data_IF_312645409956
#
_entry.id   IF_312645409956
#
_cell.length_a   1.000
_cell.length_b   1.000
_cell.length_c   1.000
_cell.angle_alpha   90.00
_cell.angle_beta   90.00
_cell.angle_gamma   90.00
#
_symmetry.space_group_name_H-M   'P 1'
#
loop_
_entity.id
_entity.type
_entity.pdbx_description
1 polymer ?
#
# COMPACT_ATOMS: atom_id res chain seq x y z
N UNK A 1 -11.31 -24.27 48.71
CA UNK A 1 -10.10 -23.34 48.24
C UNK A 1 -9.47 -24.28 47.25
N UNK A 2 -9.31 -24.66 46.39
CA UNK A 2 -8.23 -24.83 44.70
C UNK A 2 -8.60 -24.43 43.48
N UNK A 3 -7.73 -23.29 43.40
CA UNK A 3 -8.04 -22.92 42.03
C UNK A 3 -6.71 -22.77 41.28
N UNK A 4 -7.46 -23.75 40.34
CA UNK A 4 -6.32 -24.20 38.77
C UNK A 4 -5.95 -23.03 38.29
N UNK A 5 -5.42 -22.91 38.13
CA UNK A 5 -4.53 -21.68 36.89
C UNK A 5 -4.33 -21.66 35.53
N UNK A 6 -5.03 -20.69 35.36
CA UNK A 6 -5.24 -20.06 34.20
C UNK A 6 -4.30 -20.38 32.95
N UNK A 7 -2.40 -21.07 32.91
CA UNK A 7 -1.60 -20.69 32.57
C UNK A 7 -1.54 -21.68 31.34
N UNK A 8 -2.78 -22.56 31.18
CA UNK A 8 -2.85 -23.70 29.68
C UNK A 8 -3.64 -23.35 28.89
N UNK A 9 -4.39 -21.83 28.51
CA UNK A 9 -4.34 -21.68 27.71
C UNK A 9 -4.25 -20.67 26.63
N UNK A 10 -2.64 -20.07 27.07
CA UNK A 10 -1.88 -19.22 26.23
C UNK A 10 -0.64 -19.36 25.58
N UNK A 11 -0.91 -21.11 25.18
CA UNK A 11 0.09 -21.85 24.79
C UNK A 11 -0.38 -22.36 23.40
N UNK A 12 -1.01 -21.21 22.55
CA UNK A 12 -1.70 -21.59 21.64
C UNK A 12 -1.83 -20.62 20.27
N UNK A 13 -1.21 -19.32 20.48
CA UNK A 13 -1.38 -18.12 19.55
C UNK A 13 0.10 -18.03 19.25
N UNK A 14 1.30 -18.73 18.76
CA UNK A 14 2.74 -18.26 18.38
C UNK A 14 2.73 -18.57 17.05
N UNK A 15 1.76 -18.50 15.60
CA UNK A 15 2.38 -18.70 14.40
C UNK A 15 1.40 -17.39 13.65
N UNK A 16 2.13 -16.56 13.61
CA UNK A 16 2.06 -15.30 12.52
C UNK A 16 3.04 -14.21 12.55
N UNK A 17 4.63 -14.18 12.23
CA UNK A 17 5.29 -13.45 12.02
C UNK A 17 4.53 -12.31 10.58
N UNK A 18 4.00 -11.60 11.28
CA UNK A 18 4.16 -10.67 10.10
C UNK A 18 5.08 -9.43 10.54
N UNK A 19 5.85 -8.75 10.24
CA UNK A 19 6.55 -8.03 9.97
C UNK A 19 6.27 -7.11 9.26
N UNK A 20 5.56 -5.76 9.40
CA UNK A 20 5.01 -4.95 8.49
C UNK A 20 5.45 -3.94 7.78
N UNK A 21 6.29 -3.65 7.13
CA UNK A 21 7.16 -2.59 6.95
C UNK A 21 6.80 -2.01 5.91
N UNK A 22 6.38 -1.02 6.52
CA UNK A 22 5.10 0.02 6.04
C UNK A 22 5.67 1.26 5.28
N UNK A 23 6.31 0.72 4.23
CA UNK A 23 6.84 1.74 2.69
C UNK A 23 6.67 1.30 1.61
N UNK A 24 4.74 1.26 1.24
CA UNK A 24 4.65 0.89 0.30
C UNK A 24 3.71 2.44 -0.07
N UNK A 25 4.28 3.80 -0.49
CA UNK A 25 3.21 4.24 -1.29
C UNK A 25 2.80 3.49 -2.23
N UNK A 26 1.44 3.59 -2.26
CA UNK A 26 0.21 2.58 -2.90
C UNK A 26 0.72 3.63 -4.54
N UNK A 27 1.25 3.00 -5.19
CA UNK A 27 1.11 3.53 -6.62
C UNK A 27 -0.29 2.59 -7.18
N UNK A 28 -0.80 3.02 -7.87
CA UNK A 28 -2.23 2.56 -8.23
C UNK A 28 -1.77 1.84 -9.31
N UNK A 29 -2.14 0.16 -8.96
CA UNK A 29 -1.89 -0.84 -9.79
C UNK A 29 -2.41 -0.99 -11.57
N UNK A 30 -1.71 -1.40 -12.59
CA UNK A 30 -2.32 -1.29 -13.49
C UNK A 30 -3.68 -1.37 -13.55
N UNK A 31 -4.55 -1.13 -14.38
CA UNK A 31 -5.79 -1.97 -14.69
C UNK A 31 -5.64 -3.32 -15.69
N UNK A 32 -6.86 -4.14 -14.86
CA UNK A 32 -7.21 -5.48 -15.69
C UNK A 32 -6.77 -5.12 -17.10
N UNK A 33 -6.07 -6.03 -18.10
CA UNK A 33 -6.01 -6.32 -19.34
C UNK A 33 -7.67 -6.51 -20.00
N UNK A 34 -7.74 -5.64 -21.37
CA UNK A 34 -9.08 -6.03 -21.51
C UNK A 34 -9.15 -7.47 -22.40
N UNK A 35 -10.57 -7.95 -22.04
CA UNK A 35 -10.80 -9.27 -22.69
C UNK A 35 -10.39 -9.21 -24.38
N UNK A 36 -9.97 -10.29 -25.43
CA UNK A 36 -9.34 -10.67 -26.54
C UNK A 36 -10.87 -10.27 -27.22
N UNK A 37 -10.34 -9.11 -28.59
CA UNK A 37 -11.65 -9.23 -29.39
C UNK A 37 -12.59 -10.60 -29.81
N UNK A 38 -13.81 -10.17 -30.54
CA UNK A 38 -14.80 -11.48 -31.33
C UNK A 38 -13.59 -11.55 -32.50
N UNK A 39 -14.32 -13.12 -32.94
CA UNK A 39 -13.75 -13.47 -34.33
C UNK A 39 -14.35 -12.46 -35.36
N UNK A 40 -13.90 -12.09 -36.50
CA UNK A 40 -14.23 -11.53 -37.92
C UNK A 40 -15.66 -12.42 -38.38
N UNK A 41 -16.33 -11.67 -39.20
CA UNK A 41 -17.54 -12.12 -39.91
C UNK A 41 -17.10 -13.43 -40.93
N UNK A 42 -17.32 -14.69 -41.33
CA UNK A 42 -17.08 -15.26 -42.61
C UNK A 42 -16.90 -14.16 -43.94
N UNK A 43 -16.31 -14.36 -45.01
CA UNK A 43 -16.24 -13.66 -46.43
C UNK A 43 -17.32 -13.82 -47.09
N UNK A 44 -17.52 -13.14 -47.75
CA UNK A 44 -18.82 -13.18 -48.77
C UNK A 44 -18.85 -14.33 -50.00
N UNK A 45 -19.83 -14.74 -50.81
CA UNK A 45 -19.15 -15.96 -51.49
C UNK A 45 -18.40 -15.11 -52.61
N UNK A 46 -18.09 -16.00 -53.85
CA UNK A 46 -17.71 -15.34 -54.96
C UNK A 46 -18.35 -15.04 -55.52
N UNK A 47 -18.52 -14.58 -57.15
CA UNK A 47 -19.25 -14.09 -57.53
C UNK A 47 -19.35 -15.08 -59.23
N UNK A 48 -20.23 -15.60 -59.61
CA UNK A 48 -20.73 -16.52 -60.74
C UNK A 48 -19.42 -15.91 -61.44
N UNK A 49 -19.53 -17.19 -62.57
CA UNK A 49 -18.61 -17.22 -63.44
C UNK A 49 -19.27 -16.96 -64.83
N UNK A 50 -18.45 -16.21 -65.46
CA UNK A 50 -19.42 -15.80 -67.06
C UNK A 50 -19.81 -16.90 -67.70
N UNK A 51 -20.58 -16.73 -68.16
CA UNK A 51 -21.12 -17.88 -69.86
C UNK A 51 -20.61 -17.92 -70.53
N UNK A 52 -20.08 -18.78 -71.44
CA UNK A 52 -19.06 -19.54 -72.20
C UNK A 52 -19.84 -18.93 -73.23
N UNK A 53 -19.50 -18.42 -74.24
CA UNK A 53 -19.81 -17.61 -75.73
C UNK A 53 -20.07 -18.70 -76.44
N UNK A 54 -21.32 -18.77 -77.34
CA UNK A 54 -21.79 -19.46 -78.38
C UNK A 54 -20.91 -19.93 -78.87
N UNK A 55 -21.07 -21.54 -79.35
CA UNK A 55 -20.26 -21.94 -80.36
C UNK A 55 -19.89 -21.55 -81.42
N UNK A 56 -19.43 -21.24 -82.72
CA UNK A 56 -19.64 -21.11 -83.67
C UNK A 56 -20.27 -21.95 -84.77
N UNK A 57 -20.88 -21.55 -85.99
CA UNK A 57 -22.12 -22.29 -86.19
C UNK A 57 -21.24 -23.31 -87.43
N UNK A 58 -22.15 -24.50 -87.48
CA UNK A 58 -21.72 -25.89 -87.54
C UNK A 58 -21.22 -25.49 -89.53
N UNK A 59 -20.31 -25.73 -90.53
CA UNK A 59 -19.86 -25.77 -92.03
C UNK A 59 -21.27 -25.97 -92.48
N UNK A 60 -21.86 -25.85 -93.31
CA UNK A 60 -22.64 -25.74 -94.40
C UNK A 60 -22.79 -26.60 -95.23
N UNK A 61 -24.10 -27.52 -95.11
CA UNK A 61 -24.42 -28.52 -95.49
C UNK A 61 -24.37 -28.49 -97.14
N UNK A 62 -23.39 -29.81 -98.09
CA UNK A 62 -23.58 -29.96 -99.46
C UNK A 62 -24.73 -29.54 -99.63
N UNK A 63 -25.06 -29.39 -101.28
CA UNK A 63 -26.44 -29.23 -101.58
C UNK A 63 -27.35 -30.49 -101.74
N UNK A 64 -28.70 -30.71 -101.38
CA UNK A 64 -29.96 -32.24 -101.69
C UNK A 64 -29.74 -32.81 -100.34
N UNK A 65 -28.68 -32.87 -99.38
CA UNK A 65 -28.88 -33.70 -98.12
C UNK A 65 -29.52 -33.25 -97.16
N UNK A 66 -30.08 -34.35 -96.50
CA UNK A 66 -31.00 -33.96 -95.27
C UNK A 66 -30.22 -33.11 -93.96
N UNK A 67 -31.02 -32.53 -93.23
CA UNK A 67 -30.52 -31.50 -92.26
C UNK A 67 -29.38 -32.18 -91.45
N UNK A 68 -28.28 -31.65 -91.16
CA UNK A 68 -27.53 -32.17 -90.41
C UNK A 68 -27.64 -32.26 -88.57
N UNK A 69 -27.32 -33.39 -88.13
CA UNK A 69 -27.47 -33.23 -86.58
C UNK A 69 -27.27 -32.10 -86.01
N UNK A 70 -28.30 -31.54 -84.45
CA UNK A 70 -27.38 -30.86 -83.82
C UNK A 70 -26.04 -30.87 -83.64
N UNK A 71 -25.30 -29.70 -83.78
CA UNK A 71 -24.49 -29.32 -83.35
C UNK A 71 -24.38 -29.97 -81.61
N UNK A 72 -22.99 -30.27 -81.52
CA UNK A 72 -22.73 -30.47 -79.47
C UNK A 72 -22.45 -29.54 -79.33
N UNK A 73 -23.52 -29.66 -77.70
CA UNK A 73 -22.93 -28.79 -76.76
C UNK A 73 -21.60 -28.52 -76.04
N UNK A 74 -21.34 -27.48 -76.48
CA UNK A 74 -20.01 -26.52 -75.92
C UNK A 74 -18.95 -26.99 -75.11
N UNK A 75 -18.08 -27.33 -74.50
CA UNK A 75 -17.75 -27.69 -73.45
C UNK A 75 -18.19 -26.64 -71.86
N UNK A 76 -18.20 -27.23 -70.97
CA UNK A 76 -18.83 -26.65 -69.78
C UNK A 76 -17.25 -25.90 -68.94
N UNK A 77 -17.77 -24.25 -69.28
CA UNK A 77 -16.44 -23.26 -68.72
C UNK A 77 -15.67 -23.69 -67.65
N UNK A 78 -14.60 -23.46 -67.59
CA UNK A 78 -13.45 -23.87 -66.56
C UNK A 78 -14.10 -23.16 -65.28
N UNK A 79 -14.16 -23.72 -63.79
CA UNK A 79 -14.42 -23.27 -62.63
C UNK A 79 -13.99 -21.91 -62.44
N UNK A 80 -14.87 -21.11 -61.96
CA UNK A 80 -14.24 -19.82 -61.64
C UNK A 80 -12.79 -19.79 -60.46
N UNK A 81 -12.06 -18.70 -60.76
CA UNK A 81 -10.92 -18.57 -59.68
C UNK A 81 -11.69 -18.68 -58.38
N UNK A 82 -10.70 -19.04 -57.37
CA UNK A 82 -11.65 -19.06 -55.92
C UNK A 82 -11.27 -17.56 -55.48
N UNK A 83 -12.05 -17.39 -54.62
CA UNK A 83 -12.49 -16.16 -54.06
C UNK A 83 -11.28 -15.38 -53.46
N UNK A 84 -10.62 -14.10 -53.42
CA UNK A 84 -9.97 -13.71 -52.53
C UNK A 84 -10.45 -13.97 -50.96
N UNK A 85 -9.03 -13.77 -50.41
CA UNK A 85 -8.98 -14.15 -48.73
C UNK A 85 -9.83 -12.63 -48.27
N UNK A 86 -10.95 -12.78 -47.39
CA UNK A 86 -11.44 -11.45 -46.89
C UNK A 86 -10.32 -10.66 -46.14
N UNK A 87 -10.55 -9.44 -45.70
CA UNK A 87 -9.47 -8.92 -45.24
C UNK A 87 -9.60 -8.83 -43.74
N UNK A 88 -8.64 -9.13 -42.88
CA UNK A 88 -8.71 -9.07 -41.72
C UNK A 88 -9.25 -8.21 -40.68
N UNK A 89 -10.43 -9.10 -40.07
CA UNK A 89 -10.87 -7.71 -38.64
C UNK A 89 -9.95 -6.69 -38.19
N UNK A 90 -10.84 -5.72 -38.26
CA UNK A 90 -9.83 -4.25 -37.34
C UNK A 90 -9.38 -4.82 -36.10
N UNK A 91 -8.40 -4.49 -35.18
CA UNK A 91 -8.40 -4.88 -33.79
C UNK A 91 -9.27 -3.78 -32.84
N UNK A 92 -9.90 -4.80 -31.97
CA UNK A 92 -11.14 -4.51 -31.35
C UNK A 92 -11.10 -3.12 -30.39
N UNK A 93 -11.63 -2.10 -29.95
CA UNK A 93 -11.92 -1.04 -29.32
C UNK A 93 -11.15 -1.29 -28.22
N UNK A 94 -10.18 -0.09 -27.75
CA UNK A 94 -10.06 -0.21 -25.97
C UNK A 94 -11.09 -0.05 -25.35
N UNK A 95 -11.05 -0.87 -24.11
CA UNK A 95 -12.30 -0.77 -23.09
C UNK A 95 -12.64 1.01 -22.52
N UNK A 96 -13.31 0.58 -22.00
CA UNK A 96 -13.27 2.09 -21.45
C UNK A 96 -12.63 1.87 -19.82
N UNK A 97 -12.01 3.51 -19.55
CA UNK A 97 -11.08 3.65 -18.56
C UNK A 97 -11.77 2.96 -17.14
N UNK A 98 -11.03 2.22 -16.26
CA UNK A 98 -11.97 1.57 -15.12
C UNK A 98 -12.49 3.31 -14.01
N UNK A 99 -13.59 2.76 -13.47
CA UNK A 99 -13.99 3.56 -12.56
C UNK A 99 -12.75 4.15 -11.59
N UNK A 100 -12.54 5.30 -11.06
CA UNK A 100 -12.23 6.39 -10.28
C UNK A 100 -12.70 5.82 -8.85
N UNK A 101 -11.59 5.54 -7.79
CA UNK A 101 -11.64 5.28 -6.93
C UNK A 101 -12.79 5.66 -5.84
N UNK A 102 -13.09 6.81 -6.08
CA UNK A 102 -13.80 7.75 -5.45
C UNK A 102 -15.15 7.85 -5.85
N UNK A 103 -15.22 7.44 -6.62
CA UNK A 103 -17.03 7.32 -7.15
C UNK A 103 -17.30 5.28 -6.80
N UNK A 104 -16.35 4.75 -6.27
CA UNK A 104 -16.52 3.59 -5.71
C UNK A 104 -17.19 4.05 -4.17
N UNK A 105 -18.60 3.57 -4.20
CA UNK A 105 -19.67 3.79 -3.14
C UNK A 105 -19.33 3.25 -1.71
N UNK A 106 -18.89 1.61 -1.95
CA UNK A 106 -18.18 0.56 -1.31
C UNK A 106 -17.44 1.07 -0.48
N UNK A 107 -16.03 1.42 -1.44
CA UNK A 107 -14.85 1.87 -0.70
C UNK A 107 -15.07 2.75 0.20
N UNK A 108 -15.61 3.95 -0.53
CA UNK A 108 -15.91 5.14 -0.05
C UNK A 108 -16.41 5.21 1.70
N UNK A 109 -17.67 4.18 1.66
CA UNK A 109 -18.31 3.75 2.85
C UNK A 109 -17.44 3.23 4.00
N UNK A 110 -16.56 2.00 3.21
CA UNK A 110 -15.96 1.11 4.25
C UNK A 110 -14.74 2.44 4.69
N UNK A 111 -14.18 3.21 3.93
CA UNK A 111 -13.04 3.92 4.52
C UNK A 111 -13.46 5.05 5.85
N UNK A 112 -14.42 5.72 5.30
CA UNK A 112 -15.51 6.43 6.55
C UNK A 112 -15.89 5.24 7.67
N UNK A 113 -16.23 4.08 7.53
CA UNK A 113 -16.49 3.67 9.04
C UNK A 113 -15.28 3.00 9.82
N UNK A 114 -14.10 2.65 8.95
CA UNK A 114 -12.62 2.55 9.39
C UNK A 114 -12.36 3.54 10.05
N UNK A 115 -12.35 4.34 9.61
CA UNK A 115 -11.68 5.83 9.99
C UNK A 115 -12.38 6.66 11.15
N UNK A 116 -13.94 5.67 11.39
CA UNK A 116 -14.59 6.36 12.60
C UNK A 116 -14.36 5.52 13.67
N UNK A 117 -14.21 4.22 13.15
CA UNK A 117 -14.02 3.56 14.14
C UNK A 117 -12.43 3.38 15.10
N UNK A 118 -11.67 3.74 14.55
CA UNK A 118 -10.39 4.74 14.95
C UNK A 118 -10.78 5.31 15.58
N UNK A 119 -10.92 7.03 15.23
CA UNK A 119 -11.22 7.90 16.11
C UNK A 119 -12.69 7.42 17.46
N UNK A 120 -12.97 6.32 17.70
CA UNK A 120 -13.36 5.79 18.58
C UNK A 120 -12.85 5.53 19.44
N UNK A 121 -11.56 4.60 18.95
CA UNK A 121 -10.88 3.49 19.59
C UNK A 121 -10.00 4.78 20.14
N UNK A 122 -9.59 5.67 19.62
CA UNK A 122 -8.65 6.36 20.12
C UNK A 122 -9.14 7.49 21.28
N UNK A 123 -10.41 8.11 20.81
CA UNK A 123 -11.33 8.91 21.54
C UNK A 123 -11.81 8.03 23.81
N UNK A 124 -12.19 6.52 23.26
CA UNK A 124 -11.71 5.63 24.67
C UNK A 124 -10.38 5.95 25.12
N UNK A 125 -9.39 5.84 24.66
CA UNK A 125 -8.12 5.69 25.01
C UNK A 125 -7.71 6.81 25.74
N UNK A 126 -7.95 8.14 24.84
CA UNK A 126 -7.84 9.30 25.58
C UNK A 126 -8.80 9.52 26.71
N UNK A 127 -9.79 9.56 26.47
CA UNK A 127 -10.99 9.46 27.83
C UNK A 127 -10.83 8.97 28.59
N UNK A 128 -9.70 7.79 29.03
CA UNK A 128 -9.23 6.87 30.38
C UNK A 128 -7.92 7.08 30.57
N UNK A 129 -7.25 8.49 29.71
CA UNK A 129 -5.94 8.66 29.89
C UNK A 129 -4.70 7.68 29.98
N UNK A 130 -5.10 6.59 28.82
CA UNK A 130 -3.97 6.07 28.30
C UNK A 130 -3.21 5.86 27.30
N UNK A 131 -3.50 7.17 26.59
CA UNK A 131 -3.01 7.79 25.69
C UNK A 131 -2.96 9.37 25.35
N UNK A 132 -2.04 10.00 25.24
CA UNK A 132 -2.25 11.22 24.71
C UNK A 132 -1.80 11.80 23.36
N UNK A 133 -2.79 12.33 22.43
CA UNK A 133 -2.22 12.59 21.12
C UNK A 133 -1.69 13.99 20.93
N UNK A 134 -0.71 14.51 20.34
CA UNK A 134 -0.32 15.55 19.83
C UNK A 134 0.05 15.75 18.58
N UNK A 135 -0.63 16.23 17.22
CA UNK A 135 -0.26 16.08 16.01
C UNK A 135 -0.73 14.91 15.37
N UNK A 136 0.04 14.48 14.58
CA UNK A 136 0.30 12.71 14.11
C UNK A 136 0.69 11.58 15.19
N UNK A 137 1.65 12.60 16.67
CA UNK A 137 2.14 11.33 17.22
C UNK A 137 1.51 10.71 18.64
N UNK A 138 1.50 9.77 18.94
CA UNK A 138 0.56 9.04 20.50
C UNK A 138 1.98 8.93 21.30
N UNK A 139 1.56 9.40 22.73
CA UNK A 139 2.38 8.75 24.11
C UNK A 139 2.00 7.95 24.18
N UNK A 140 1.99 7.30 25.36
CA UNK A 140 1.84 6.78 26.12
C UNK A 140 2.98 5.78 27.23
N UNK A 141 2.49 5.36 28.57
CA UNK A 141 3.31 4.90 29.27
C UNK A 141 2.70 3.51 30.17
N UNK A 142 3.29 2.59 30.10
CA UNK A 142 2.78 1.43 31.55
C UNK A 142 3.33 1.66 32.66
N UNK A 143 3.50 3.31 33.05
CA UNK A 143 4.00 3.16 34.32
C UNK A 143 5.08 2.81 35.06
N UNK A 144 5.69 1.64 34.36
CA UNK A 144 7.12 1.12 35.01
C UNK A 144 8.35 1.95 34.40
N UNK A 145 9.23 2.43 35.89
CA UNK A 145 10.68 2.81 35.63
C UNK A 145 11.95 1.86 35.38
N UNK A 146 12.35 1.84 34.68
CA UNK A 146 13.26 0.80 34.09
C UNK A 146 14.48 1.78 33.37
N UNK A 147 15.66 1.02 32.84
CA UNK A 147 17.02 1.90 32.75
C UNK A 147 16.50 1.86 31.09
N UNK A 148 17.31 3.00 30.35
CA UNK A 148 16.95 3.50 29.22
C UNK A 148 17.26 2.27 28.23
N UNK A 149 18.43 1.10 27.73
CA UNK A 149 18.41 0.30 27.36
C UNK A 149 16.77 -0.16 27.16
N UNK A 150 16.37 -0.67 28.19
CA UNK A 150 15.07 -1.82 28.31
C UNK A 150 13.60 -0.92 27.85
N UNK A 151 13.92 0.54 28.38
CA UNK A 151 12.99 1.20 28.05
C UNK A 151 12.28 1.36 25.65
N UNK A 152 13.69 1.19 25.68
CA UNK A 152 14.01 1.36 24.36
C UNK A 152 13.40 0.01 23.92
N UNK A 153 13.98 -1.19 24.15
CA UNK A 153 13.19 -2.30 23.94
C UNK A 153 12.08 -2.54 24.15
N UNK A 154 11.04 -1.97 25.06
CA UNK A 154 9.82 -2.12 25.43
C UNK A 154 9.10 -1.25 24.65
N UNK A 155 9.53 0.24 24.01
CA UNK A 155 8.63 0.62 22.84
C UNK A 155 8.76 0.05 21.83
N UNK A 156 9.89 -0.38 21.26
CA UNK A 156 10.12 -1.02 19.66
C UNK A 156 9.43 -2.31 20.05
N UNK A 157 9.04 -3.32 20.88
CA UNK A 157 8.29 -4.33 21.14
C UNK A 157 6.50 -4.45 20.64
N UNK A 158 6.56 -2.52 21.41
CA UNK A 158 5.09 -2.02 21.02
C UNK A 158 4.60 -1.62 19.42
N UNK A 159 5.81 -1.28 18.90
CA UNK A 159 5.93 -1.12 17.43
C UNK A 159 5.99 0.50 17.51
N UNK A 160 6.43 1.20 18.36
CA UNK A 160 6.85 2.28 18.63
C UNK A 160 7.88 2.52 19.07
N UNK A 161 8.98 4.02 19.44
CA UNK A 161 9.55 4.36 19.89
C UNK A 161 10.00 5.12 21.64
N UNK A 162 10.93 5.38 21.81
CA UNK A 162 11.08 6.15 22.90
C UNK A 162 11.05 7.59 23.22
N UNK A 163 9.87 8.05 23.74
CA UNK A 163 9.65 9.37 23.13
C UNK A 163 10.53 10.33 23.08
N UNK A 164 10.52 11.18 22.30
CA UNK A 164 11.06 12.57 21.61
C UNK A 164 10.59 13.95 21.00
N UNK A 165 10.63 14.30 22.28
CA UNK A 165 9.82 15.69 22.08
C UNK A 165 10.44 16.97 20.53
N UNK A 166 9.79 17.23 19.46
CA UNK A 166 10.72 18.12 18.37
C UNK A 166 9.58 19.10 19.21
N UNK A 167 8.55 19.58 19.20
CA UNK A 167 8.22 20.68 19.67
C UNK A 167 7.67 21.64 21.15
N UNK A 168 7.39 22.46 21.75
CA UNK A 168 7.14 22.72 22.68
C UNK A 168 5.75 22.08 23.29
N UNK A 169 4.73 21.92 22.05
CA UNK A 169 3.36 21.18 22.59
C UNK A 169 3.94 19.21 22.51
N UNK A 170 4.54 19.09 21.78
CA UNK A 170 4.75 17.68 22.76
C UNK A 170 5.28 17.21 23.39
N UNK A 171 6.78 18.27 24.35
CA UNK A 171 7.08 18.51 25.36
C UNK A 171 6.49 18.31 26.51
N UNK A 172 5.71 19.81 26.41
CA UNK A 172 4.27 19.24 27.94
C UNK A 172 3.45 18.75 27.69
N UNK A 173 3.50 17.53 26.28
CA UNK A 173 2.26 16.20 26.36
C UNK A 173 3.25 15.65 27.65
N UNK A 174 4.44 15.03 27.06
CA UNK A 174 5.36 14.33 27.95
C UNK A 174 5.35 14.92 29.12
N UNK A 175 6.11 16.04 29.60
CA UNK A 175 5.99 16.68 31.05
C UNK A 175 4.88 16.53 31.69
N UNK A 176 3.64 16.76 31.28
CA UNK A 176 2.14 16.08 31.84
C UNK A 176 2.49 14.75 32.39
N UNK A 177 2.81 13.68 31.14
CA UNK A 177 3.17 12.08 32.15
C UNK A 177 3.98 12.41 33.43
N UNK A 178 4.94 12.83 32.81
CA UNK A 178 6.12 12.82 34.09
C UNK A 178 5.61 13.70 35.06
N UNK A 179 4.96 14.64 35.05
CA UNK A 179 4.25 14.91 36.38
C UNK A 179 3.18 14.17 37.15
N UNK A 180 2.35 13.71 36.18
CA UNK A 180 1.21 12.45 36.82
C UNK A 180 1.80 11.54 37.91
N UNK A 181 2.78 10.85 37.00
CA UNK A 181 3.55 9.68 37.40
C UNK A 181 4.58 10.12 39.05
N UNK A 182 4.68 11.55 38.95
CA UNK A 182 5.52 12.29 39.76
C UNK A 182 7.51 11.39 39.95
N UNK A 183 7.76 11.36 38.72
CA UNK A 183 9.53 10.72 38.50
C UNK A 183 9.71 11.54 37.67
N UNK A 184 11.15 10.98 37.08
CA UNK A 184 11.61 11.36 35.64
C UNK A 184 11.23 10.28 34.83
N UNK A 185 11.26 10.85 33.49
CA UNK A 185 11.59 10.21 31.96
C UNK A 185 12.65 9.93 31.22
N UNK A 186 12.96 9.22 30.72
CA UNK A 186 14.00 9.28 29.66
C UNK A 186 13.24 9.76 28.56
N UNK A 187 14.17 10.82 27.38
CA UNK A 187 14.07 10.62 26.04
C UNK A 187 14.72 9.92 25.58
N UNK A 188 14.02 9.83 23.72
CA UNK A 188 14.90 9.11 22.65
C UNK A 188 15.81 9.91 22.58
N UNK A 189 16.56 10.80 22.99
CA UNK A 189 17.77 11.33 23.07
C UNK A 189 19.09 10.47 22.97
N UNK A 190 20.26 10.64 22.54
CA UNK A 190 21.47 10.32 22.90
C UNK A 190 22.63 11.26 22.41
N UNK A 191 23.82 11.15 23.79
CA UNK A 191 24.99 12.16 23.29
C UNK A 191 25.57 11.55 21.96
N UNK A 192 26.19 11.80 21.13
CA UNK A 192 26.87 12.04 19.99
C UNK A 192 28.34 11.56 20.21
N UNK A 193 29.07 11.70 19.18
CA UNK A 193 30.54 10.98 18.95
C UNK A 193 30.98 12.09 19.79
N UNK A 194 30.91 13.72 19.65
CA UNK A 194 31.05 14.87 20.42
C UNK A 194 30.61 15.49 21.60
N UNK A 195 31.15 15.66 22.68
CA UNK A 195 30.17 15.53 23.66
C UNK A 195 29.50 17.42 24.14
N UNK A 196 28.72 17.20 24.35
CA UNK A 196 27.48 18.08 23.97
C UNK A 196 26.61 17.95 22.80
N UNK A 197 27.28 17.02 22.10
CA UNK A 197 26.14 17.02 20.66
C UNK A 197 24.75 15.78 20.99
N UNK A 198 23.94 16.24 20.81
CA UNK A 198 22.43 15.39 20.91
C UNK A 198 21.66 15.17 19.67
N UNK A 199 21.30 13.44 19.85
CA UNK A 199 20.77 13.10 18.17
C UNK A 199 20.12 12.47 18.73
N UNK A 200 18.63 12.35 17.77
CA UNK A 200 17.18 11.21 17.91
C UNK A 200 17.84 10.00 17.79
N UNK A 201 16.90 8.91 18.26
CA UNK A 201 17.57 7.81 17.80
C UNK A 201 17.79 7.06 16.23
N UNK A 202 17.03 7.98 15.61
CA UNK A 202 17.06 7.92 13.85
C UNK A 202 18.41 8.56 13.24
N UNK A 203 19.51 8.75 14.45
CA UNK A 203 20.62 9.47 14.04
C UNK A 203 20.51 11.31 13.29
N UNK A 204 19.53 11.44 13.27
CA UNK A 204 19.32 12.81 13.30
C UNK A 204 19.34 13.85 14.38
N UNK A 205 20.15 14.97 13.75
CA UNK A 205 20.74 15.74 15.30
C UNK A 205 19.38 16.63 16.18
N UNK A 206 19.42 16.40 17.04
CA UNK A 206 18.41 17.70 17.40
C UNK A 206 18.02 18.57 17.58
N UNK A 207 17.41 19.32 17.29
CA UNK A 207 16.52 20.74 16.62
C UNK A 207 16.25 21.36 17.73
N UNK A 208 15.25 21.27 18.19
CA UNK A 208 14.28 21.43 19.24
C UNK A 208 15.35 21.04 21.00
N UNK A 209 14.64 22.14 21.50
CA UNK A 209 15.87 21.81 23.46
C UNK A 209 14.96 22.58 24.25
N UNK A 210 14.76 21.63 25.72
CA UNK A 210 14.69 22.43 26.48
C UNK A 210 15.23 22.20 28.00
N UNK A 211 16.57 22.19 27.77
CA UNK A 211 17.46 22.21 28.92
C UNK A 211 16.87 22.87 30.18
N UNK A 212 17.39 22.47 31.04
CA UNK A 212 17.81 23.11 32.44
C UNK A 212 18.87 24.18 32.47
N UNK A 213 18.78 25.31 33.26
CA UNK A 213 19.63 26.32 33.02
C UNK A 213 21.17 25.76 33.80
N UNK A 214 22.09 25.42 33.10
CA UNK A 214 23.29 24.90 33.52
C UNK A 214 22.98 23.79 32.20
N UNK A 215 22.21 22.57 32.21
CA UNK A 215 22.90 21.59 30.85
C UNK A 215 22.96 22.16 29.55
N UNK A 216 23.33 20.52 29.18
CA UNK A 216 23.97 19.69 29.34
C UNK A 216 25.38 19.99 30.07
N UNK A 217 25.67 18.94 31.15
CA UNK A 217 27.07 19.55 31.45
C UNK A 217 28.13 18.44 31.51
N UNK A 218 27.71 17.26 31.51
CA UNK A 218 27.99 15.95 31.93
C UNK A 218 29.53 15.01 30.98
N UNK A 219 29.90 16.07 30.05
CA UNK A 219 30.83 15.93 29.29
C UNK A 219 31.71 14.89 28.63
N UNK A 220 30.50 13.95 27.93
CA UNK A 220 30.72 12.66 27.80
C UNK A 220 30.65 11.63 28.49
N UNK A 221 29.91 11.58 29.39
CA UNK A 221 30.02 10.92 30.92
C UNK A 221 28.35 10.27 30.69
N UNK A 222 27.66 11.21 30.51
CA UNK A 222 26.17 11.31 30.52
C UNK A 222 25.47 11.32 29.32
N UNK A 223 25.67 9.98 28.84
CA UNK A 223 24.89 9.99 27.14
C UNK A 223 23.53 9.91 26.90
N UNK A 224 22.57 10.17 28.06
CA UNK A 224 21.00 10.18 28.00
C UNK A 224 20.77 11.08 28.28
N UNK A 225 19.38 11.40 27.89
CA UNK A 225 18.74 12.76 28.01
C UNK A 225 17.43 12.32 29.49
N UNK A 226 17.20 12.76 30.38
CA UNK A 226 15.83 12.75 31.35
C UNK A 226 15.50 14.20 31.33
N UNK A 227 13.95 14.05 31.46
CA UNK A 227 13.25 15.03 31.44
C UNK A 227 12.68 14.95 33.04
N UNK A 228 12.51 16.56 33.69
CA UNK A 228 11.72 16.33 34.67
C UNK A 228 10.80 16.86 35.03
N UNK A 229 10.06 16.81 36.04
CA UNK A 229 8.65 17.01 36.19
C UNK A 229 7.93 18.66 35.81
N UNK A 230 9.05 19.32 35.46
CA UNK A 230 8.33 20.96 34.94
C UNK A 230 9.06 20.53 33.47
N UNK A 231 9.22 19.68 32.82
CA UNK A 231 9.62 19.26 31.23
C UNK A 231 10.56 20.08 30.57
N UNK A 232 11.48 20.28 32.06
CA UNK A 232 12.64 20.60 31.78
C UNK A 232 13.95 19.24 31.46
N UNK A 233 15.07 19.51 30.98
CA UNK A 233 16.12 18.70 30.32
C UNK A 233 17.15 18.30 31.73
N UNK A 234 17.97 17.40 31.39
CA UNK A 234 19.19 17.17 32.03
C UNK A 234 19.70 15.55 31.34
N UNK A 235 21.05 16.12 31.15
CA UNK A 235 21.89 15.12 30.21
C UNK A 235 22.32 13.78 31.65
N UNK A 236 21.54 12.44 31.96
CA UNK A 236 21.80 11.89 32.61
C UNK A 236 22.93 10.28 32.43
N UNK A 237 23.20 9.45 33.07
CA UNK A 237 23.63 8.11 32.52
C UNK A 237 22.48 7.37 32.44
N UNK A 238 22.57 6.65 31.50
CA UNK A 238 21.43 5.48 30.99
C UNK A 238 21.02 4.47 32.13
N UNK A 239 21.53 4.33 32.87
CA UNK A 239 21.70 3.28 34.05
C UNK A 239 20.61 3.39 35.24
N UNK A 240 19.92 4.94 34.97
CA UNK A 240 18.36 5.14 36.06
C UNK A 240 17.71 4.50 35.84
N UNK A 241 17.32 4.36 36.81
CA UNK A 241 15.38 3.88 36.33
C UNK A 241 14.87 4.77 36.49
N UNK A 242 14.10 5.34 35.24
CA UNK A 242 12.96 6.52 34.44
C UNK A 242 11.78 5.77 33.76
N UNK A 243 10.70 6.26 34.36
CA UNK A 243 9.23 5.96 33.74
C UNK A 243 9.36 5.72 32.08
N UNK A 244 8.98 4.61 31.63
CA UNK A 244 9.09 4.64 30.52
C UNK A 244 7.99 4.98 29.77
N UNK A 245 7.74 5.92 28.45
CA UNK A 245 6.93 6.63 27.46
C UNK A 245 7.49 6.59 26.47
N UNK A 246 6.83 5.76 25.34
CA UNK A 246 6.74 5.62 24.45
C UNK A 246 6.50 6.41 23.32
N UNK A 247 6.69 6.99 22.01
CA UNK A 247 6.01 7.60 21.18
C UNK A 247 5.49 6.66 20.04
N UNK A 248 4.10 7.05 19.11
CA UNK A 248 3.91 5.56 18.25
C UNK A 248 3.36 6.96 17.22
#
# INVERSE_FOLDING_TARGET
MLRWPLALTFLLLAVSGLECDVKEVCLASPGIPGTPGSHGLPGRDGRDGIKGDPGPPGPMGPPGGMAGPPGQDGMIGAPGLPGERGEKGEPGERGPPGLPAHLDEELQSALHEIRHQILQSMGVLSFQEFMLAVGEKVFSTNGQSVAFDVIRELCARAGGRIAAPRSPEENEAIASIVKKHNTYAYLGLVEGPTAGDFFYLDGTPVNYTNWYPGEPRGRGKEKCVEMYTDGQWNDRNCQQYRLAICEF
#
